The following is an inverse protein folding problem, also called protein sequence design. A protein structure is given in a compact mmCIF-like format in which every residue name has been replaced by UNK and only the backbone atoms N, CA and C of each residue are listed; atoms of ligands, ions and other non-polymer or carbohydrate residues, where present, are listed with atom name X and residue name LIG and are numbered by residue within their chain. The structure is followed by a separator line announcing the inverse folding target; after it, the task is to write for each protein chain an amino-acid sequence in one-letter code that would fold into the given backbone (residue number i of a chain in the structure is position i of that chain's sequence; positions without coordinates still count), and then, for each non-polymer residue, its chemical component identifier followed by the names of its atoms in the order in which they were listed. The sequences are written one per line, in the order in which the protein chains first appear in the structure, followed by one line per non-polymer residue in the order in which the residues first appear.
data_IF_907499306871
#
_entry.id   IF_907499306871
#
_cell.length_a   1.000
_cell.length_b   1.000
_cell.length_c   1.000
_cell.angle_alpha   90.00
_cell.angle_beta   90.00
_cell.angle_gamma   90.00
#
_symmetry.space_group_name_H-M   'P 1'
#
loop_
_entity.id
_entity.type
_entity.pdbx_description
1 polymer ?
#
# COMPACT_ATOMS: atom_id res chain seq x y z
N UNK A 1 -0.11 9.33 -15.26
CA UNK A 1 0.67 9.21 -13.88
C UNK A 1 2.31 9.71 -13.42
N UNK A 2 2.72 11.04 -12.85
CA UNK A 2 4.07 11.55 -12.76
C UNK A 2 4.76 11.18 -11.44
N UNK A 3 4.52 9.77 -11.12
CA UNK A 3 5.31 9.00 -10.10
C UNK A 3 6.82 9.52 -10.40
N UNK A 4 7.50 9.86 -11.63
CA UNK A 4 9.16 10.42 -11.88
C UNK A 4 9.11 11.48 -11.05
N UNK A 5 8.30 12.50 -10.75
CA UNK A 5 8.31 13.46 -10.09
C UNK A 5 8.73 13.27 -8.24
N UNK A 6 8.11 12.26 -7.80
CA UNK A 6 8.52 11.68 -6.51
C UNK A 6 10.23 11.88 -6.44
N UNK A 7 10.94 11.12 -7.37
CA UNK A 7 12.07 10.91 -7.35
C UNK A 7 12.85 12.64 -7.17
N UNK A 8 12.06 14.00 -7.34
CA UNK A 8 13.04 15.46 -6.75
C UNK A 8 12.34 15.40 -5.72
N UNK A 9 11.54 15.16 -5.02
CA UNK A 9 10.34 15.51 -3.61
C UNK A 9 11.65 15.04 -2.08
N UNK A 10 11.49 16.29 -1.55
CA UNK A 10 12.35 15.27 -0.27
C UNK A 10 11.59 14.30 0.61
N UNK A 11 11.58 13.86 1.51
CA UNK A 11 11.27 12.25 2.18
C UNK A 11 11.04 13.81 3.18
N UNK A 12 9.83 13.21 3.81
CA UNK A 12 8.75 12.40 3.46
C UNK A 12 8.00 12.21 2.84
N UNK A 13 7.85 13.65 1.90
CA UNK A 13 6.78 13.88 1.27
C UNK A 13 6.64 12.92 -0.47
N UNK A 14 7.75 12.65 -0.68
CA UNK A 14 7.49 11.35 -1.42
C UNK A 14 7.16 10.22 -1.14
N UNK A 15 7.24 9.62 0.12
CA UNK A 15 6.93 8.38 0.39
C UNK A 15 5.85 8.53 0.84
N UNK A 16 5.02 9.58 1.06
CA UNK A 16 3.36 9.63 1.57
C UNK A 16 2.53 10.06 -0.26
N UNK A 17 3.10 10.33 -1.13
CA UNK A 17 2.53 10.55 -2.78
C UNK A 17 2.74 8.85 -3.13
N UNK A 18 3.45 8.47 -2.79
CA UNK A 18 4.06 6.98 -3.72
C UNK A 18 3.02 6.25 -2.78
N UNK A 19 2.97 6.12 -1.61
CA UNK A 19 1.66 5.55 -0.64
C UNK A 19 0.11 5.81 -0.77
N UNK A 20 0.09 6.92 -1.17
CA UNK A 20 -1.41 7.71 -1.59
C UNK A 20 -1.86 7.53 -2.66
N UNK A 21 -0.85 7.27 -3.92
CA UNK A 21 -1.23 6.66 -5.39
C UNK A 21 -1.38 5.26 -4.94
N UNK A 22 -0.67 4.29 -4.30
CA UNK A 22 -0.56 3.07 -4.79
C UNK A 22 -2.10 3.02 -3.63
N UNK A 23 -2.44 2.98 -2.78
CA UNK A 23 -3.52 3.24 -1.76
C UNK A 23 -5.06 3.58 -3.00
N UNK A 24 -4.62 4.68 -3.62
CA UNK A 24 -5.79 4.88 -4.55
C UNK A 24 -5.95 3.51 -5.66
N UNK A 25 -4.97 3.48 -6.12
CA UNK A 25 -5.25 1.87 -6.91
C UNK A 25 -5.02 0.95 -7.04
N UNK A 26 -5.50 0.50 -5.66
CA UNK A 26 -5.35 -1.31 -5.05
C UNK A 26 -6.77 -0.52 -4.09
N UNK A 27 -6.90 0.17 -3.37
CA UNK A 27 -7.57 0.52 -2.90
C UNK A 27 -8.98 1.42 -2.79
N UNK A 28 -9.13 2.19 -3.62
CA UNK A 28 -10.08 3.48 -3.83
C UNK A 28 -11.41 3.14 -3.48
N UNK A 29 -11.60 2.13 -3.45
CA UNK A 29 -13.50 1.52 -3.15
C UNK A 29 -13.60 0.57 -2.25
N UNK A 30 -12.32 0.60 -0.84
CA UNK A 30 -12.85 -0.45 0.10
C UNK A 30 -12.87 1.06 0.93
N UNK A 31 -13.18 0.50 2.16
CA UNK A 31 -14.00 0.97 3.22
C UNK A 31 -12.47 1.32 3.83
N UNK A 32 -12.45 2.40 4.83
CA UNK A 32 -11.40 3.48 5.24
C UNK A 32 -10.11 2.05 6.07
N UNK A 33 -10.54 1.04 6.68
CA UNK A 33 -9.72 -0.29 7.21
C UNK A 33 -8.92 -0.90 6.17
N UNK A 34 -9.81 -0.70 5.12
CA UNK A 34 -9.48 -1.63 3.84
C UNK A 34 -7.59 -1.32 3.22
N UNK A 35 -8.07 0.50 3.07
CA UNK A 35 -6.98 1.67 2.52
C UNK A 35 -5.99 1.63 3.19
N UNK A 36 -5.86 1.24 4.77
CA UNK A 36 -4.89 1.62 5.88
C UNK A 36 -4.61 0.16 5.77
N UNK A 37 -5.12 -0.87 5.46
CA UNK A 37 -4.58 -2.43 5.49
C UNK A 37 -3.25 -2.37 4.37
N UNK A 38 -3.70 -1.83 3.29
CA UNK A 38 -2.98 -2.25 1.92
C UNK A 38 -1.52 -1.42 2.37
N UNK A 39 -2.03 -0.04 3.13
CA UNK A 39 -1.04 0.78 2.98
C UNK A 39 0.09 -0.32 4.17
N UNK A 40 -0.68 -0.72 5.07
CA UNK A 40 0.30 -1.07 6.39
C UNK A 40 0.83 -1.81 5.55
N UNK A 41 0.45 -2.78 4.60
CA UNK A 41 1.57 -4.23 3.76
C UNK A 41 2.58 -3.30 2.91
N UNK A 42 2.16 -2.40 2.69
CA UNK A 42 3.62 -1.28 1.72
C UNK A 42 4.74 -0.99 2.72
N UNK A 43 4.05 -0.88 3.85
CA UNK A 43 4.73 -0.11 5.02
C UNK A 43 6.23 -1.12 6.08
N UNK A 44 4.94 -2.52 5.78
CA UNK A 44 5.59 -3.49 6.29
C UNK A 44 6.96 -3.89 5.40
N UNK A 45 6.64 -4.27 4.02
CA UNK A 45 7.59 -4.82 2.84
C UNK A 45 9.05 -3.83 3.06
N UNK A 46 8.59 -2.51 3.17
CA UNK A 46 9.69 -1.67 3.84
C UNK A 46 10.36 -1.99 4.63
N UNK A 47 9.81 -2.15 5.91
CA UNK A 47 10.62 -2.49 7.12
C UNK A 47 11.05 -3.88 6.79
N UNK A 48 10.83 -5.02 6.04
CA UNK A 48 11.35 -6.02 5.55
C UNK A 48 12.77 -5.89 4.51
N UNK A 49 13.20 -4.58 4.37
CA UNK A 49 14.10 -4.36 3.28
C UNK A 49 13.78 -5.16 1.75
N UNK A 50 12.80 -5.35 1.29
CA UNK A 50 12.58 -6.27 0.38
C UNK A 50 12.43 -4.75 -0.60
N UNK A 51 12.66 -4.76 -2.15
CA UNK A 51 12.90 -4.06 -3.02
C UNK A 51 13.43 -2.66 -2.76
N UNK A 52 14.10 -2.49 -1.10
CA UNK A 52 14.54 -1.18 -1.02
C UNK A 52 14.31 -0.81 0.45
N UNK A 53 14.63 0.52 1.16
CA UNK A 53 14.25 0.58 2.48
C UNK A 53 13.38 2.35 2.25
N UNK A 54 12.77 2.65 1.03
CA UNK A 54 11.63 3.80 1.25
C UNK A 54 10.47 3.15 0.62
N UNK A 55 9.38 3.83 0.93
CA UNK A 55 7.88 3.55 0.35
C UNK A 55 8.00 3.67 -0.95
N UNK A 56 8.29 4.64 -1.79
CA UNK A 56 8.53 4.44 -3.19
C UNK A 56 8.78 3.26 -3.99
N UNK A 57 10.21 2.93 -3.44
CA UNK A 57 10.93 1.74 -4.14
C UNK A 57 10.22 0.88 -4.01
N UNK A 58 9.68 0.00 -2.80
CA UNK A 58 8.65 -0.59 -2.21
C UNK A 58 7.34 -0.40 -3.51
N UNK A 59 7.05 0.45 -3.50
CA UNK A 59 5.85 0.37 -4.28
C UNK A 59 5.57 0.60 -5.66
N UNK A 60 6.67 1.16 -6.41
CA UNK A 60 7.20 0.55 -7.67
C UNK A 60 8.08 -0.32 -8.40
N UNK A 61 8.25 -1.60 -7.26
CA UNK A 61 9.23 -2.56 -7.75
C UNK A 61 8.17 -3.35 -8.10
N UNK A 62 8.70 -4.35 -9.65
CA UNK A 62 7.95 -4.78 -10.94
C UNK A 62 6.69 -5.87 -10.06
N UNK A 63 5.34 -5.59 -10.60
CA UNK A 63 4.50 -6.56 -10.20
C UNK A 63 4.12 -6.57 -8.53
N UNK A 64 4.63 -5.39 -7.74
CA UNK A 64 4.22 -5.80 -6.61
C UNK A 64 3.11 -5.01 -6.37
N UNK A 65 2.31 -3.96 -7.22
CA UNK A 65 1.94 -3.23 -6.87
C UNK A 65 0.72 -2.69 -8.42
N UNK A 66 -0.34 -2.26 -8.53
CA UNK A 66 -0.83 -1.54 -9.40
C UNK A 66 -0.17 -0.35 -10.01
N UNK A 67 0.51 0.38 -8.92
CA UNK A 67 1.46 1.30 -9.95
C UNK A 67 2.61 0.73 -10.60
N UNK A 68 3.05 -0.07 -10.80
CA UNK A 68 4.13 -0.54 -12.17
C UNK A 68 3.36 -1.36 -13.02
N UNK A 69 1.85 -1.66 -13.15
CA UNK A 69 1.42 -2.33 -14.09
C UNK A 69 0.14 -1.36 -14.93
N UNK A 70 0.01 -0.09 -13.71
CA UNK A 70 -0.60 0.82 -14.22
C UNK A 70 -0.48 1.49 -15.69
N UNK A 71 -0.98 2.02 -16.68
CA UNK A 71 -0.17 2.86 -17.56
C UNK A 71 0.06 3.93 -17.45
N UNK A 72 1.26 4.31 -17.30
CA UNK A 72 1.39 6.21 -17.40
C UNK A 72 0.94 7.16 -17.85
N UNK A 73 -0.04 6.80 -19.06
CA UNK A 73 -0.76 7.67 -19.44
C UNK A 73 -2.25 7.77 -18.85
N UNK A 74 -2.11 6.97 -17.31
CA UNK A 74 -3.80 6.80 -16.48
C UNK A 74 -3.61 8.14 -15.78
N UNK A 75 -4.86 8.84 -15.81
CA UNK A 75 -4.99 9.82 -15.32
C UNK A 75 -6.04 9.60 -13.70
N UNK A 76 -5.72 10.28 -12.67
CA UNK A 76 -6.62 9.88 -11.76
C UNK A 76 -7.67 11.39 -11.97
N UNK A 77 -8.82 10.42 -11.97
CA UNK A 77 -10.38 11.33 -11.98
C UNK A 77 -10.77 11.44 -11.15
N UNK A 78 -10.91 10.63 -9.92
CA UNK A 78 -11.40 10.80 -8.70
C UNK A 78 -10.95 11.44 -7.77
N UNK A 79 -10.97 12.68 -7.70
CA UNK A 79 -9.78 13.57 -7.15
C UNK A 79 -10.17 13.89 -5.36
N UNK A 80 -11.63 12.76 -5.00
CA UNK A 80 -11.94 12.64 -3.49
C UNK A 80 -11.45 11.70 -3.03
N UNK A 81 -11.55 10.15 -3.71
CA UNK A 81 -11.38 8.98 -3.40
C UNK A 81 -9.41 9.43 -3.07
N UNK A 82 -8.98 10.43 -3.99
CA UNK A 82 -7.55 10.52 -4.24
C UNK A 82 -6.97 11.11 -2.74
N UNK A 83 -7.82 12.09 -2.53
CA UNK A 83 -7.73 13.16 -1.30
C UNK A 83 -7.60 12.13 -0.17
N UNK A 84 -8.77 11.54 -0.28
CA UNK A 84 -8.93 10.38 0.72
C UNK A 84 -7.81 9.49 0.79
N UNK A 85 -7.05 8.81 -0.01
CA UNK A 85 -5.87 8.00 -0.22
C UNK A 85 -4.62 9.11 0.17
N UNK A 86 -4.95 10.02 0.05
CA UNK A 86 -3.70 11.00 0.84
C UNK A 86 -3.54 11.18 1.80
N UNK A 87 -4.91 11.60 2.62
CA UNK A 87 -5.03 11.32 4.13
C UNK A 87 -4.45 10.10 4.81
N UNK A 88 -5.66 8.83 3.90
CA UNK A 88 -4.42 7.90 4.89
C UNK A 88 -3.36 7.02 4.62
N UNK A 89 -2.42 7.66 3.71
CA UNK A 89 -1.14 7.51 3.77
C UNK A 89 -0.10 8.68 4.41
N UNK A 90 -0.68 9.81 4.64
CA UNK A 90 0.06 10.53 5.70
C UNK A 90 -0.56 9.45 7.26
N UNK A 91 -1.35 9.08 7.24
CA UNK A 91 -2.12 8.93 8.72
C UNK A 91 -1.21 7.33 8.93
N UNK A 92 -0.80 6.78 7.98
CA UNK A 92 -0.60 5.04 8.10
C UNK A 92 1.31 5.35 8.42
N UNK A 93 1.90 6.67 7.84
CA UNK A 93 3.17 6.75 7.76
C UNK A 93 3.39 7.44 9.40
N UNK A 94 2.50 8.12 9.66
CA UNK A 94 2.75 8.37 11.53
C UNK A 94 2.48 7.42 12.23
N UNK A 95 1.54 6.22 11.66
CA UNK A 95 1.57 5.31 13.03
C UNK A 95 2.70 4.15 12.91
N UNK A 96 3.16 4.40 11.40
CA UNK A 96 4.74 3.11 11.25
C UNK A 96 5.86 4.05 11.96
N UNK A 97 6.24 5.44 12.09
CA UNK A 97 6.92 6.38 12.75
C UNK A 97 6.60 5.71 14.27
N UNK A 98 5.81 5.21 14.70
CA UNK A 98 5.88 4.86 16.30
C UNK A 98 6.85 3.81 16.18
N UNK A 99 7.39 3.78 17.29
CA UNK A 99 7.83 2.26 18.16
C UNK A 99 6.78 0.93 17.79
N UNK A 100 7.35 0.11 17.62
CA UNK A 100 6.64 -1.27 16.76
C UNK A 100 5.60 -1.53 17.89
N UNK A 101 5.95 -1.53 18.94
CA UNK A 101 4.71 -2.05 20.13
C UNK A 101 3.77 -0.82 20.48
N UNK A 102 4.07 0.24 19.82
CA UNK A 102 3.01 1.38 20.17
C UNK A 102 2.21 1.41 18.39
N UNK A 103 2.04 0.73 17.83
CA UNK A 103 1.56 0.73 16.05
C UNK A 103 0.66 -0.25 16.27
N UNK A 104 -0.28 0.86 15.97
CA UNK A 104 -1.66 0.28 15.63
C UNK A 104 -1.73 -0.43 14.46
N UNK A 105 -2.06 -2.16 14.40
CA UNK A 105 -2.04 -2.96 13.24
C UNK A 105 -3.32 -3.76 12.83
N UNK A 106 -3.60 -3.21 11.91
CA UNK A 106 -4.97 -3.77 11.39
C UNK A 106 -4.55 -5.33 10.48
N UNK A 107 -3.50 -5.64 10.33
CA UNK A 107 -3.43 -6.63 9.39
C UNK A 107 -2.38 -7.01 9.75
N UNK A 108 -1.67 -7.68 10.92
CA UNK A 108 -0.56 -7.88 11.61
C UNK A 108 0.13 -9.16 11.05
N UNK A 109 1.30 -8.95 10.70
CA UNK A 109 1.76 -9.76 9.91
C UNK A 109 1.82 -9.81 8.49
N UNK A 110 0.53 -9.75 8.00
CA UNK A 110 0.05 -9.75 6.40
C UNK A 110 1.05 -8.99 5.58
N UNK A 111 2.24 -8.99 4.70
CA UNK A 111 2.83 -9.21 4.22
C UNK A 111 2.26 -9.01 2.30
N UNK A 112 1.16 -9.78 2.25
CA UNK A 112 0.65 -9.97 0.98
C UNK A 112 -0.69 -9.99 0.90
N UNK A 113 -1.40 -9.32 -0.06
CA UNK A 113 -3.31 -9.14 -0.17
C UNK A 113 -3.52 -9.47 -1.49
N UNK A 114 -4.96 -10.40 -1.48
CA UNK A 114 -5.51 -10.20 -3.14
C UNK A 114 -6.50 -9.89 -2.82
N UNK A 115 -7.59 -9.81 -3.98
CA UNK A 115 -8.74 -9.80 -4.08
C UNK A 115 -9.33 -11.26 -4.10
N UNK A 116 -10.36 -11.25 -3.32
CA UNK A 116 -10.88 -12.48 -3.22
C UNK A 116 -11.45 -13.03 -4.64
N UNK A 117 -11.85 -12.57 -5.09
CA UNK A 117 -11.79 -13.39 -6.72
C UNK A 117 -10.58 -14.53 -7.35
N UNK A 118 -9.67 -13.64 -6.89
CA UNK A 118 -8.46 -14.68 -7.20
C UNK A 118 -7.80 -15.87 -6.20
N UNK A 119 -6.78 -16.52 -6.62
CA UNK A 119 -6.38 -17.48 -5.62
C UNK A 119 -4.69 -17.87 -6.41
N UNK A 120 -4.28 -16.76 -5.91
CA UNK A 120 -2.99 -16.83 -6.71
C UNK A 120 -1.78 -17.85 -6.09
N UNK A 121 -0.87 -18.48 -6.88
CA UNK A 121 -0.42 -19.48 -6.19
C UNK A 121 0.74 -19.47 -4.98
N UNK A 122 1.29 -18.06 -4.34
CA UNK A 122 1.56 -17.80 -3.21
C UNK A 122 0.73 -17.97 -2.01
N UNK A 123 -0.77 -17.41 -2.62
CA UNK A 123 -2.07 -18.16 -1.29
C UNK A 123 -2.32 -19.13 -0.45
N UNK A 124 -1.29 -19.84 -0.54
CA UNK A 124 -1.37 -21.48 -0.09
C UNK A 124 -1.87 -21.39 1.30
N UNK A 125 -1.93 -19.94 2.39
CA UNK A 125 -2.11 -20.60 3.85
C UNK A 125 -3.50 -19.49 3.99
N UNK A 126 -4.32 -19.73 5.08
CA UNK A 126 -5.72 -18.98 5.30
C UNK A 126 -4.74 -17.72 5.47
N UNK A 127 -5.80 -16.84 4.99
CA UNK A 127 -5.76 -15.16 5.43
C UNK A 127 -5.87 -14.80 6.79
N UNK A 128 -4.85 -14.43 7.02
CA UNK A 128 -5.09 -13.75 8.48
C UNK A 128 -6.47 -12.62 9.09
N UNK A 129 -7.23 -12.09 7.71
CA UNK A 129 -8.22 -11.31 7.68
C UNK A 129 -8.56 -10.88 6.36
N UNK A 130 -9.92 -11.12 6.58
CA UNK A 130 -10.26 -10.40 4.63
C UNK A 130 -11.69 -8.98 5.32
N UNK A 131 -10.91 -7.78 4.52
CA UNK A 131 -11.57 -7.00 4.47
C UNK A 131 -11.86 -6.15 3.34
N UNK A 132 -12.82 -6.04 2.94
CA UNK A 132 -14.01 -5.42 1.56
C UNK A 132 -13.45 -6.39 1.09
N UNK A 133 -13.06 -6.49 -0.50
CA UNK A 133 -12.81 -6.97 -1.62
C UNK A 133 -11.51 -7.68 -1.52
N UNK A 134 -10.84 -7.67 -0.07
CA UNK A 134 -9.58 -8.26 0.13
C UNK A 134 -9.16 -9.47 1.32
N UNK A 135 -8.56 -10.11 0.80
CA UNK A 135 -7.89 -11.18 1.65
C UNK A 135 -6.32 -10.80 2.15
N UNK A 136 -5.84 -10.72 3.25
CA UNK A 136 -4.36 -10.45 3.59
C UNK A 136 -4.28 -11.79 4.05
N UNK A 137 -2.46 -11.92 3.80
CA UNK A 137 -2.24 -13.15 4.21
C UNK A 137 -0.74 -13.03 4.31
N UNK A 138 -0.44 -13.52 5.82
CA UNK A 138 1.49 -13.74 6.23
C UNK A 138 1.45 -14.96 5.38
N UNK A 139 2.86 -14.54 3.93
CA UNK A 139 3.36 -15.20 2.86
C UNK A 139 4.68 -16.11 3.74
N UNK A 140 5.63 -14.86 4.19
CA UNK A 140 7.09 -14.62 4.74
C UNK A 140 6.96 -14.34 6.38
#
# INVERSE_FOLDING_TARGET
MLLWLTSLMPQPVADQACLATTVYLEARSEPVIGQLAVAEVALRRRDRGHWGNTVCKVVTAPHQFATTTTPGSFEITNLDAFHKAWLIAGRSINNWSLPVAQRKMLVPRADHFATIEISPAWSRNRPSVTIGEHAFYAVN
#
